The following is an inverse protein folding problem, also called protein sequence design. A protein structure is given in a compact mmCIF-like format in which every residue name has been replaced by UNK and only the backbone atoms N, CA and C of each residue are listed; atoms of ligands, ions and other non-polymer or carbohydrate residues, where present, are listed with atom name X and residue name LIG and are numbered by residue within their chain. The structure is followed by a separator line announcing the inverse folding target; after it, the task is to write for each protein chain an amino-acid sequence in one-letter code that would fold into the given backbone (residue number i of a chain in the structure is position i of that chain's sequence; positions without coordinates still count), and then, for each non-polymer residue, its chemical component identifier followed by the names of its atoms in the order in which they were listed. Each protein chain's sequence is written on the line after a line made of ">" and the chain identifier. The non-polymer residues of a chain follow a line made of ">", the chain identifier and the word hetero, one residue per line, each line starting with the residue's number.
data_IF_439449335156
#
_entry.id   IF_439449335156
#
_cell.length_a   1.000
_cell.length_b   1.000
_cell.length_c   1.000
_cell.angle_alpha   90.00
_cell.angle_beta   90.00
_cell.angle_gamma   90.00
#
_symmetry.space_group_name_H-M   'P 1'
#
loop_
_entity.id
_entity.type
_entity.pdbx_description
1 polymer ?
#
# COMPACT_ATOMS: atom_id res chain seq x y z
N UNK A 1 30.37 -10.25 -24.83
CA UNK A 1 29.90 -11.22 -23.77
C UNK A 1 30.32 -11.07 -21.97
N UNK A 2 31.34 -9.91 -22.35
CA UNK A 2 31.65 -9.37 -20.79
C UNK A 2 30.82 -8.74 -20.20
N UNK A 3 30.05 -7.74 -20.97
CA UNK A 3 28.71 -6.44 -20.80
C UNK A 3 27.58 -7.40 -19.96
N UNK A 4 27.28 -8.09 -20.69
CA UNK A 4 25.38 -8.94 -20.39
C UNK A 4 26.53 -9.61 -18.83
N UNK A 5 27.23 -10.41 -18.59
CA UNK A 5 27.39 -10.85 -17.18
C UNK A 5 27.66 -9.45 -16.39
N UNK A 6 27.97 -8.17 -16.67
CA UNK A 6 27.93 -7.62 -15.55
C UNK A 6 27.27 -6.52 -15.28
N UNK A 7 26.04 -6.80 -16.28
CA UNK A 7 24.44 -5.95 -15.83
C UNK A 7 23.65 -6.72 -14.90
N UNK A 8 24.06 -8.02 -15.47
CA UNK A 8 23.31 -9.27 -14.81
C UNK A 8 23.36 -9.18 -13.72
N UNK A 9 24.91 -8.87 -12.29
CA UNK A 9 25.28 -9.04 -11.61
C UNK A 9 25.11 -7.84 -10.93
N UNK A 10 25.12 -6.58 -11.60
CA UNK A 10 24.94 -5.13 -10.82
C UNK A 10 22.87 -5.47 -10.66
N UNK A 11 22.53 -5.93 -11.51
CA UNK A 11 21.04 -6.32 -11.11
C UNK A 11 20.32 -6.98 -9.73
N UNK A 12 21.43 -8.59 -9.73
CA UNK A 12 21.39 -9.24 -8.38
C UNK A 12 21.60 -8.65 -7.10
N UNK A 13 22.51 -7.77 -7.11
CA UNK A 13 22.90 -6.77 -6.35
C UNK A 13 21.91 -5.92 -5.90
N UNK A 14 21.28 -5.48 -6.73
CA UNK A 14 20.37 -4.18 -6.30
C UNK A 14 19.35 -4.85 -5.50
N UNK A 15 18.89 -6.13 -6.26
CA UNK A 15 17.44 -6.61 -5.57
C UNK A 15 17.71 -7.26 -4.19
N UNK A 16 19.18 -7.70 -3.99
CA UNK A 16 19.62 -8.43 -2.76
C UNK A 16 19.94 -7.06 -1.44
N UNK A 17 19.97 -5.86 -2.40
CA UNK A 17 20.09 -4.37 -1.61
C UNK A 17 18.49 -4.21 -1.45
N UNK A 18 17.47 -4.13 -2.28
CA UNK A 18 16.01 -3.30 -1.70
C UNK A 18 15.37 -4.86 -0.80
N UNK A 19 16.08 -5.78 -1.20
CA UNK A 19 15.19 -7.08 -0.46
C UNK A 19 16.12 -6.38 1.47
N UNK A 20 16.90 -6.67 1.79
CA UNK A 20 17.45 -6.17 3.39
C UNK A 20 17.15 -4.88 3.60
N UNK A 21 17.22 -4.23 2.77
CA UNK A 21 16.49 -2.93 3.50
C UNK A 21 15.07 -2.98 3.59
N UNK A 22 14.22 -3.12 2.59
CA UNK A 22 12.85 -2.55 2.67
C UNK A 22 12.04 -4.21 2.67
N UNK A 23 12.64 -5.18 2.92
CA UNK A 23 11.07 -6.37 2.74
C UNK A 23 11.14 -6.55 4.53
N UNK A 24 11.50 -6.19 5.19
CA UNK A 24 10.93 -6.37 6.45
C UNK A 24 9.38 -5.13 6.92
N UNK A 25 9.69 -4.39 6.66
CA UNK A 25 9.03 -2.90 6.67
C UNK A 25 7.62 -3.15 5.68
N UNK A 26 8.18 -3.65 4.36
CA UNK A 26 7.23 -4.54 3.47
C UNK A 26 5.91 -5.55 4.00
N UNK A 27 7.01 -6.49 4.38
CA UNK A 27 5.97 -7.61 5.05
C UNK A 27 5.05 -6.96 6.46
N UNK A 28 5.32 -6.42 7.12
CA UNK A 28 4.64 -5.60 8.41
C UNK A 28 3.25 -4.49 7.47
N UNK A 29 3.71 -4.04 6.79
CA UNK A 29 3.03 -2.86 5.96
C UNK A 29 1.68 -4.07 5.16
N UNK A 30 2.08 -4.85 4.39
CA UNK A 30 1.23 -5.45 3.35
C UNK A 30 0.04 -6.53 4.15
N UNK A 31 1.04 -7.32 5.61
CA UNK A 31 0.08 -7.96 6.13
C UNK A 31 -0.86 -7.19 7.11
N UNK A 32 -0.64 -6.01 7.56
CA UNK A 32 -1.90 -4.67 7.97
C UNK A 32 -2.39 -4.76 7.36
N UNK A 33 -2.52 -5.47 6.01
CA UNK A 33 -3.38 -4.87 4.69
C UNK A 33 -4.77 -5.88 4.78
N UNK A 34 -3.82 -7.10 4.46
CA UNK A 34 -3.82 -8.62 3.84
C UNK A 34 -4.50 -9.58 5.07
N UNK A 35 -4.01 -9.59 6.19
CA UNK A 35 -3.80 -10.07 7.57
C UNK A 35 -4.03 -11.26 6.87
N UNK A 36 -3.06 -12.23 5.77
CA UNK A 36 -2.70 -13.52 5.20
C UNK A 36 -1.32 -13.27 5.20
N UNK A 37 -0.61 -14.62 5.59
CA UNK A 37 0.99 -14.15 5.37
C UNK A 37 1.32 -14.81 4.24
N UNK A 38 0.93 -15.88 3.89
CA UNK A 38 0.52 -15.97 2.54
C UNK A 38 1.06 -15.27 0.95
N UNK A 39 -0.43 -14.86 1.29
CA UNK A 39 -0.34 -13.49 0.26
C UNK A 39 0.82 -12.44 0.15
N UNK A 40 0.78 -12.11 1.68
CA UNK A 40 1.96 -11.20 2.39
C UNK A 40 3.33 -11.38 1.07
N UNK A 41 3.68 -12.25 1.70
CA UNK A 41 5.09 -12.62 0.93
C UNK A 41 5.11 -12.77 -0.47
N UNK A 42 3.69 -13.41 -1.18
CA UNK A 42 3.52 -13.45 -2.41
C UNK A 42 3.36 -12.04 -3.25
N UNK A 43 2.48 -11.03 -2.40
CA UNK A 43 2.72 -9.49 -2.78
C UNK A 43 4.06 -8.73 -2.71
N UNK A 44 4.99 -8.78 -1.43
CA UNK A 44 6.62 -8.29 -1.36
C UNK A 44 7.38 -9.15 -2.21
N UNK A 45 7.27 -9.98 -2.46
CA UNK A 45 8.12 -10.86 -3.58
C UNK A 45 7.50 -10.32 -5.50
N UNK A 46 6.64 -10.16 -5.35
CA UNK A 46 6.33 -9.10 -6.88
C UNK A 46 6.85 -8.18 -7.00
N UNK A 47 6.39 -7.05 -5.65
CA UNK A 47 7.20 -5.90 -5.61
C UNK A 47 8.14 -5.74 -5.93
N UNK A 48 9.10 -6.54 -5.07
CA UNK A 48 10.40 -6.75 -5.16
C UNK A 48 11.22 -7.05 -6.85
N UNK A 49 10.27 -7.81 -7.62
CA UNK A 49 10.35 -8.08 -8.98
C UNK A 49 9.94 -7.16 -9.60
N UNK A 50 8.82 -6.02 -9.29
CA UNK A 50 9.14 -5.36 -10.39
C UNK A 50 9.61 -4.06 -10.63
N UNK A 51 10.62 -3.70 -8.84
CA UNK A 51 11.34 -2.83 -8.61
C UNK A 51 12.78 -3.52 -9.77
N UNK A 52 13.16 -4.69 -9.59
CA UNK A 52 14.39 -5.47 -10.62
C UNK A 52 14.16 -5.14 -11.61
N UNK A 53 12.56 -5.40 -12.26
CA UNK A 53 12.37 -5.25 -13.90
C UNK A 53 12.63 -3.31 -13.71
N UNK A 54 12.74 -2.68 -13.28
CA UNK A 54 12.33 -1.07 -12.95
C UNK A 54 13.82 -0.52 -12.08
N UNK A 55 15.31 -0.42 -12.73
CA UNK A 55 16.39 -0.38 -11.99
C UNK A 55 16.10 1.19 -11.99
N UNK A 56 15.79 2.13 -13.11
CA UNK A 56 15.91 3.43 -12.74
C UNK A 56 14.86 4.23 -11.64
N UNK A 57 14.05 3.26 -10.67
CA UNK A 57 13.44 3.57 -9.84
C UNK A 57 14.44 3.70 -8.61
N UNK A 58 15.89 3.43 -8.68
CA UNK A 58 16.48 3.05 -7.14
C UNK A 58 17.42 4.54 -7.39
N UNK A 59 17.35 4.61 -8.76
CA UNK A 59 18.66 6.04 -8.97
C UNK A 59 17.32 7.46 -8.55
N UNK A 60 16.26 7.37 -8.51
CA UNK A 60 15.90 8.40 -7.78
C UNK A 60 16.25 8.79 -6.16
N UNK A 61 16.80 8.07 -5.87
CA UNK A 61 16.91 8.31 -4.18
C UNK A 61 16.40 7.42 -3.46
N UNK A 62 16.60 7.14 -1.79
CA UNK A 62 16.01 6.21 -1.09
C UNK A 62 14.32 6.25 -0.58
N UNK A 63 14.23 7.33 -0.38
CA UNK A 63 13.06 7.79 -0.06
C UNK A 63 11.66 7.87 -1.73
N UNK A 64 12.50 8.03 -2.29
CA UNK A 64 11.41 7.35 -3.97
C UNK A 64 11.03 6.39 -4.37
N UNK A 65 12.18 5.68 -4.12
CA UNK A 65 12.51 4.06 -4.02
C UNK A 65 11.71 3.46 -3.06
N UNK A 66 11.71 4.12 -1.65
CA UNK A 66 10.46 3.28 -0.46
C UNK A 66 9.16 3.90 -1.29
N UNK A 67 8.92 5.41 -1.30
CA UNK A 67 7.47 5.54 -1.54
C UNK A 67 7.11 4.86 -3.12
N UNK A 68 7.60 4.19 -3.94
CA UNK A 68 7.63 3.40 -4.79
C UNK A 68 7.17 2.44 -4.61
N UNK A 69 7.80 1.44 -4.03
CA UNK A 69 7.62 0.42 -3.28
C UNK A 69 6.28 -0.44 -2.16
N UNK A 70 6.07 0.90 -1.77
CA UNK A 70 4.78 1.23 -0.78
C UNK A 70 3.71 0.89 -1.69
N UNK A 71 3.41 1.70 -2.51
CA UNK A 71 2.57 2.47 -3.81
C UNK A 71 2.21 0.92 -4.79
N UNK A 72 3.15 0.19 -5.00
CA UNK A 72 3.10 -0.67 -6.01
C UNK A 72 3.25 -2.12 -4.99
N UNK A 73 3.30 -2.00 -3.48
CA UNK A 73 2.65 -3.43 -2.87
C UNK A 73 1.17 -3.03 -2.46
N UNK A 74 0.68 -1.46 -2.10
CA UNK A 74 -0.25 -1.66 -1.89
C UNK A 74 -1.29 -2.07 -3.02
N UNK A 75 -0.75 -1.05 -4.22
CA UNK A 75 -1.61 -1.47 -5.82
C UNK A 75 -1.90 -3.17 -5.62
N UNK A 76 -0.83 -4.17 -5.41
CA UNK A 76 -1.10 -5.36 -5.50
C UNK A 76 -2.86 -5.59 -4.88
N UNK A 77 -2.17 -5.34 -3.31
CA UNK A 77 -3.53 -5.94 -2.43
C UNK A 77 -4.88 -5.63 -2.78
N UNK A 78 -4.50 -4.03 -3.36
CA UNK A 78 -5.92 -3.70 -4.05
C UNK A 78 -6.40 -4.81 -4.92
N UNK A 79 -5.76 -4.80 -6.31
CA UNK A 79 -6.04 -6.11 -7.62
C UNK A 79 -6.08 -7.22 -6.62
N UNK A 80 -5.59 -7.60 -6.00
CA UNK A 80 -5.96 -9.09 -5.66
C UNK A 80 -7.50 -8.78 -4.66
N UNK A 81 -7.75 -8.15 -4.27
CA UNK A 81 -9.08 -7.80 -3.10
C UNK A 81 -10.49 -7.53 -4.36
N UNK A 82 -9.55 -6.87 -5.53
CA UNK A 82 -11.24 -6.55 -6.37
C UNK A 82 -10.84 -7.96 -7.17
N UNK A 83 -10.29 -9.20 -7.40
CA UNK A 83 -10.39 -10.18 -8.31
C UNK A 83 -10.96 -11.28 -7.55
N UNK A 84 -10.81 -11.16 -6.09
CA UNK A 84 -11.16 -11.89 -4.74
C UNK A 84 -13.03 -11.85 -4.77
N UNK A 85 -13.02 -10.34 -4.92
CA UNK A 85 -14.38 -9.74 -4.98
C UNK A 85 -15.27 -9.96 -6.41
N UNK A 86 -14.36 -10.01 -7.20
CA UNK A 86 -15.48 -10.63 -8.31
C UNK A 86 -15.26 -11.83 -8.47
N UNK A 87 -14.40 -12.64 -7.99
CA UNK A 87 -14.63 -14.36 -7.97
C UNK A 87 -15.58 -14.49 -6.87
N UNK A 88 -15.82 -14.20 -5.62
CA UNK A 88 -17.64 -14.13 -4.84
C UNK A 88 -18.31 -13.82 -5.22
N UNK A 89 -18.48 -12.62 -6.17
CA UNK A 89 -19.52 -12.08 -7.27
C UNK A 89 -19.95 -13.32 -8.15
N UNK A 90 -18.97 -14.06 -8.66
CA UNK A 90 -19.30 -15.17 -9.51
C UNK A 90 -19.90 -16.92 -8.89
N UNK A 91 -19.51 -16.52 -7.09
CA UNK A 91 -19.16 -17.65 -6.41
C UNK A 91 -20.17 -17.54 -5.15
N UNK A 92 -21.48 -18.22 -5.51
CA UNK A 92 -22.14 -18.39 -4.28
C UNK A 92 -21.86 -19.38 -3.17
N UNK A 93 -20.66 -18.93 -2.60
CA UNK A 93 -20.47 -20.21 -1.05
C UNK A 93 -19.07 -19.42 -0.32
N UNK A 94 -19.62 -19.28 0.94
CA UNK A 94 -19.07 -19.56 2.34
C UNK A 94 -18.08 -18.27 2.52
N UNK A 95 -18.06 -17.41 3.37
CA UNK A 95 -16.82 -16.62 4.02
C UNK A 95 -16.13 -17.28 4.34
N UNK A 96 -15.01 -16.70 4.31
CA UNK A 96 -13.97 -17.59 5.19
C UNK A 96 -13.73 -17.03 6.53
N UNK A 97 -13.30 -17.65 7.77
CA UNK A 97 -13.50 -17.01 9.06
C UNK A 97 -12.32 -15.93 9.23
N UNK A 98 -12.11 -15.34 9.86
CA UNK A 98 -11.56 -13.67 9.75
C UNK A 98 -10.40 -14.36 10.98
N UNK A 99 -9.16 -14.45 10.92
CA UNK A 99 -8.21 -14.70 11.62
C UNK A 99 -8.36 -13.17 12.95
N UNK A 100 -8.02 -13.37 14.18
CA UNK A 100 -7.88 -12.60 15.01
C UNK A 100 -6.63 -12.64 15.03
N UNK A 101 -6.32 -10.71 14.70
CA UNK A 101 -4.81 -10.39 14.89
C UNK A 101 -4.79 -10.75 16.57
N UNK A 102 -2.83 -10.82 16.19
CA UNK A 102 -2.88 -10.80 18.30
C UNK A 102 -2.87 -8.99 18.22
N UNK A 103 -3.48 -8.83 19.49
CA UNK A 103 -4.66 -7.76 19.28
C UNK A 103 -3.60 -6.55 20.13
N UNK A 104 -2.46 -6.30 20.64
CA UNK A 104 -1.88 -5.55 21.34
C UNK A 104 -1.27 -4.32 20.77
N UNK A 105 -0.41 -4.71 19.48
CA UNK A 105 -0.11 -3.23 18.28
C UNK A 105 -0.87 -2.37 17.72
N UNK A 106 -1.56 -3.54 17.17
CA UNK A 106 -2.62 -3.33 15.92
C UNK A 106 -3.87 -2.27 16.31
N UNK A 107 -3.99 -2.79 17.73
CA UNK A 107 -5.38 -1.83 18.91
C UNK A 107 -4.69 -0.39 18.59
N UNK A 108 -3.42 0.03 18.88
CA UNK A 108 -3.46 1.37 19.30
C UNK A 108 -3.17 2.02 18.32
N UNK A 109 -2.09 1.36 17.00
CA UNK A 109 -1.96 1.87 15.94
C UNK A 109 -3.37 2.50 15.13
N UNK A 110 -4.04 1.44 15.36
CA UNK A 110 -5.70 1.52 15.06
C UNK A 110 -6.27 2.84 15.74
N UNK A 111 -6.74 2.86 16.83
CA UNK A 111 -6.66 3.83 17.58
C UNK A 111 -6.59 5.36 17.16
N UNK A 112 -5.17 5.55 16.86
CA UNK A 112 -4.33 6.65 16.37
C UNK A 112 -4.83 6.92 15.20
N UNK A 113 -4.68 5.84 14.50
CA UNK A 113 -5.68 6.45 12.79
C UNK A 113 -6.81 6.80 12.82
N UNK A 114 -7.81 6.20 13.82
CA UNK A 114 -9.20 6.67 14.02
C UNK A 114 -8.98 7.81 13.85
N UNK A 115 -8.86 8.47 15.72
CA UNK A 115 -8.32 9.70 15.76
C UNK A 115 -8.01 11.07 14.77
N UNK A 116 -6.96 10.49 14.12
CA UNK A 116 -6.70 11.49 13.28
C UNK A 116 -7.57 11.43 11.95
N UNK A 117 -8.00 10.35 11.73
CA UNK A 117 -8.82 10.24 10.07
C UNK A 117 -10.06 11.13 10.92
N UNK A 118 -10.56 11.02 12.11
CA UNK A 118 -11.64 12.14 12.92
C UNK A 118 -11.48 13.84 12.74
N UNK A 119 -9.87 14.23 12.49
CA UNK A 119 -9.82 15.40 12.30
C UNK A 119 -10.07 16.07 10.89
N UNK A 120 -9.98 15.02 9.89
CA UNK A 120 -10.26 15.47 8.40
C UNK A 120 -11.82 15.44 8.24
N UNK A 121 -12.16 16.47 7.52
CA UNK A 121 -13.16 17.06 6.84
C UNK A 121 -14.16 15.34 6.21
N UNK A 122 -15.44 15.71 6.29
CA UNK A 122 -15.80 14.39 5.65
C UNK A 122 -16.06 14.12 4.15
N UNK A 123 -15.55 15.06 3.75
CA UNK A 123 -15.03 14.62 1.90
C UNK A 123 -13.62 14.17 1.95
N UNK A 124 -12.49 14.46 2.92
CA UNK A 124 -11.49 13.97 2.88
C UNK A 124 -11.02 12.66 3.26
N UNK A 125 -11.98 12.78 4.64
CA UNK A 125 -12.03 11.16 5.44
C UNK A 125 -12.45 10.32 4.74
N UNK A 126 -14.10 10.33 3.50
CA UNK A 126 -14.56 9.40 2.57
C UNK A 126 -13.63 9.05 1.46
N UNK A 127 -12.73 10.25 1.03
CA UNK A 127 -11.61 9.87 -0.08
C UNK A 127 -10.55 9.05 0.09
N UNK A 128 -10.22 9.26 1.38
CA UNK A 128 -9.15 8.29 1.87
C UNK A 128 -9.68 6.98 2.66
N UNK A 129 -10.48 6.81 3.04
CA UNK A 129 -11.36 5.12 3.38
C UNK A 129 -11.67 4.96 2.59
N UNK A 130 -12.24 5.31 0.88
CA UNK A 130 -12.89 4.69 0.02
C UNK A 130 -11.12 4.09 -0.97
N UNK A 131 -10.15 5.16 -1.17
CA UNK A 131 -9.61 5.05 -1.57
C UNK A 131 -8.36 3.56 -1.23
N UNK A 132 -7.75 3.81 0.63
CA UNK A 132 -6.93 3.07 1.06
C UNK A 132 -7.52 2.00 1.57
N UNK A 133 -8.97 2.33 2.04
CA UNK A 133 -9.32 0.92 3.16
C UNK A 133 -10.64 -0.24 2.19
N UNK A 134 -11.31 0.95 1.05
CA UNK A 134 -12.30 -0.27 0.29
C UNK A 134 -11.51 -0.19 -1.05
N UNK A 135 -10.24 0.14 -1.52
CA UNK A 135 -9.86 -0.36 -2.74
C UNK A 135 -9.91 0.30 -3.94
N UNK A 136 -10.86 1.46 -3.79
CA UNK A 136 -11.36 2.43 -4.84
C UNK A 136 -10.39 2.62 -6.01
N UNK A 137 -10.42 3.29 -7.15
CA UNK A 137 -9.78 3.62 -8.12
C UNK A 137 -10.32 5.25 -7.96
N UNK A 138 -9.75 6.64 -8.31
CA UNK A 138 -9.80 7.70 -8.21
C UNK A 138 -11.11 8.07 -9.10
N UNK A 139 -10.95 7.06 -9.48
CA UNK A 139 -12.22 7.05 -11.24
C UNK A 139 -13.34 7.07 -10.42
N UNK A 140 -13.82 5.63 -9.79
CA UNK A 140 -14.70 4.73 -9.28
C UNK A 140 -15.40 5.65 -7.71
N UNK A 141 -14.16 6.42 -7.10
CA UNK A 141 -14.41 7.45 -6.24
C UNK A 141 -14.97 8.65 -6.51
N UNK A 142 -14.31 9.04 -8.10
CA UNK A 142 -15.38 10.06 -8.82
C UNK A 142 -16.72 9.99 -9.15
N UNK A 143 -16.64 8.42 -9.45
CA UNK A 143 -18.39 8.41 -10.41
C UNK A 143 -19.11 8.70 -8.66
N UNK A 144 -18.74 7.78 -8.14
CA UNK A 144 -19.42 7.28 -6.72
C UNK A 144 -20.03 8.88 -5.99
N UNK A 145 -18.61 9.31 -5.36
CA UNK A 145 -19.03 10.79 -5.27
C UNK A 145 -19.90 12.34 -6.27
N UNK A 146 -19.99 11.45 -7.61
CA UNK A 146 -20.47 12.67 -8.32
C UNK A 146 -19.45 13.85 -8.67
N UNK A 147 -18.09 13.65 -8.36
CA UNK A 147 -17.24 14.82 -8.99
C UNK A 147 -15.72 14.76 -9.70
N UNK A 148 -15.53 15.52 -10.15
CA UNK A 148 -14.38 15.30 -11.27
C UNK A 148 -13.23 14.80 -10.75
N UNK A 149 -12.55 14.13 -11.66
CA UNK A 149 -11.69 13.07 -10.89
C UNK A 149 -10.32 13.96 -10.66
N UNK A 150 -10.08 15.07 -10.48
CA UNK A 150 -9.06 16.05 -10.47
C UNK A 150 -9.86 16.75 -8.93
N UNK A 151 -10.73 16.45 -8.87
CA UNK A 151 -11.23 17.21 -7.40
C UNK A 151 -10.73 15.87 -6.34
N UNK A 152 -11.31 14.63 -6.83
CA UNK A 152 -11.06 13.35 -6.09
C UNK A 152 -9.06 13.04 -5.71
N UNK A 153 -8.42 13.18 -6.29
CA UNK A 153 -7.06 13.46 -6.30
C UNK A 153 -6.46 14.90 -5.59
N UNK A 154 -6.96 15.57 -5.85
CA UNK A 154 -7.19 16.97 -4.41
C UNK A 154 -7.24 16.46 -3.37
N UNK A 155 -8.51 16.01 -3.31
CA UNK A 155 -8.69 15.54 -1.54
C UNK A 155 -7.89 14.56 -1.06
N UNK A 156 -7.69 13.38 -2.01
CA UNK A 156 -6.80 12.73 -1.47
C UNK A 156 -5.38 13.30 -0.94
N UNK A 157 -4.69 14.12 -2.03
CA UNK A 157 -3.17 14.73 -1.82
C UNK A 157 -3.56 15.70 -0.15
N UNK A 158 -4.62 16.52 -0.16
CA UNK A 158 -4.61 17.02 1.20
C UNK A 158 -4.98 16.60 2.45
N UNK A 159 -5.49 15.23 2.04
CA UNK A 159 -6.42 14.34 3.24
C UNK A 159 -4.50 13.71 4.21
N UNK A 160 -3.53 13.25 2.62
CA UNK A 160 -2.72 12.47 3.10
C UNK A 160 -1.31 13.59 3.52
N UNK A 161 -1.43 14.39 3.45
CA UNK A 161 -0.78 16.00 3.73
C UNK A 161 -1.16 16.39 5.70
N UNK A 162 -2.72 16.40 5.60
CA UNK A 162 -3.17 16.24 6.84
C UNK A 162 -2.58 15.30 8.18
N UNK A 163 -2.86 14.34 7.40
CA UNK A 163 -2.58 12.76 8.19
C UNK A 163 -1.17 13.00 8.37
N UNK A 164 -0.09 13.35 7.51
CA UNK A 164 1.31 13.02 7.84
C UNK A 164 1.71 14.25 9.21
N UNK A 165 1.25 15.38 8.93
CA UNK A 165 1.23 16.61 10.02
C UNK A 165 0.83 16.01 11.63
N UNK A 166 -0.58 15.60 11.49
CA UNK A 166 -1.13 14.94 12.11
C UNK A 166 -0.51 14.00 13.30
N UNK A 167 -0.01 12.68 12.49
CA UNK A 167 1.25 11.66 13.03
C UNK A 167 2.08 12.47 13.51
N UNK A 168 3.05 13.25 12.57
CA UNK A 168 3.72 13.74 13.28
C UNK A 168 3.62 14.41 14.75
N UNK A 169 2.93 15.50 14.82
CA UNK A 169 2.70 15.97 15.60
C UNK A 169 2.17 14.62 17.39
N UNK A 170 1.96 13.60 17.01
CA UNK A 170 1.86 12.66 17.79
C UNK A 170 2.65 11.81 18.11
N UNK A 171 4.24 12.19 17.66
CA UNK A 171 5.08 10.90 17.73
C UNK A 171 5.36 9.72 17.06
N UNK A 172 4.26 9.40 16.42
CA UNK A 172 3.77 8.81 15.32
C UNK A 172 4.80 8.75 14.06
N UNK A 173 6.17 8.12 14.05
CA UNK A 173 7.28 8.80 13.08
C UNK A 173 6.81 7.71 12.05
N UNK A 174 6.65 8.11 10.79
CA UNK A 174 6.51 6.89 10.03
C UNK A 174 7.69 6.96 9.00
#
# INVERSE_FOLDING_TARGET
>A
MKNSRKVKNDQEDLLLALDRSHRQAMISYVYRMTLDHGLTQDIVQETLLKAWKNPSIVERGEDATRAWLFTVARNLVIDDRRSARFRREASVELLPEIPTPDQTNAVLDAWVISDVLATLSEAHRRAIVSAYYMGNSVAEIAKEEGVAVGTVKSRLHYALAALRLALQERGAGL
#
